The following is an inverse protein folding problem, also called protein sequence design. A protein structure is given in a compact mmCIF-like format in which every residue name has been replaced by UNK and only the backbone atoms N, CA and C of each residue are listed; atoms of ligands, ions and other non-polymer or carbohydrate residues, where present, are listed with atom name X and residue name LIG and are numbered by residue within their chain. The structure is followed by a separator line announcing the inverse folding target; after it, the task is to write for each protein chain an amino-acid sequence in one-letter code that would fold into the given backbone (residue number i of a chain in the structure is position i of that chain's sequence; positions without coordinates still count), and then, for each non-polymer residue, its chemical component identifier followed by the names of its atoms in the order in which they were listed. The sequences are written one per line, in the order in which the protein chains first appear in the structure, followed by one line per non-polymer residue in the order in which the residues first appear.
data_IF_551003943787
#
_entry.id   IF_551003943787
#
_cell.length_a   1.000
_cell.length_b   1.000
_cell.length_c   1.000
_cell.angle_alpha   90.00
_cell.angle_beta   90.00
_cell.angle_gamma   90.00
#
_symmetry.space_group_name_H-M   'P 1'
#
loop_
_entity.id
_entity.type
_entity.pdbx_description
1 polymer ?
#
# COMPACT_ATOMS: atom_id res chain seq x y z
N UNK A 1 -62.86 29.12 -21.16
CA UNK A 1 -63.57 28.08 -22.13
C UNK A 1 -62.81 26.90 -21.41
N UNK A 2 -63.18 26.01 -21.22
CA UNK A 2 -64.18 24.89 -21.51
C UNK A 2 -63.65 24.17 -22.61
N UNK A 3 -62.75 22.82 -22.29
CA UNK A 3 -63.77 21.70 -21.71
C UNK A 3 -63.21 20.58 -20.90
N UNK A 4 -63.45 20.41 -19.99
CA UNK A 4 -63.66 18.86 -19.61
C UNK A 4 -64.24 17.77 -19.98
N UNK A 5 -63.06 16.41 -20.01
CA UNK A 5 -63.72 15.09 -20.95
C UNK A 5 -62.86 14.14 -19.73
N UNK A 6 -64.06 14.07 -18.93
CA UNK A 6 -63.66 12.60 -17.92
C UNK A 6 -64.16 12.16 -19.10
N UNK A 7 -62.88 10.59 -18.62
CA UNK A 7 -63.11 8.96 -19.04
C UNK A 7 -63.23 8.21 -17.82
N UNK A 8 -63.97 8.17 -17.60
CA UNK A 8 -64.32 6.48 -16.62
C UNK A 8 -64.33 5.22 -17.39
N UNK A 9 -62.92 4.72 -17.46
CA UNK A 9 -62.62 3.34 -17.36
C UNK A 9 -62.75 2.68 -16.21
N UNK A 10 -64.15 1.61 -16.48
CA UNK A 10 -63.98 0.62 -15.64
C UNK A 10 -62.93 -0.32 -15.32
N UNK A 11 -62.38 -0.50 -14.13
CA UNK A 11 -61.47 -1.63 -13.30
C UNK A 11 -62.50 -3.27 -13.74
N UNK A 12 -62.09 -3.77 -14.40
CA UNK A 12 -62.37 -5.32 -14.58
C UNK A 12 -61.61 -5.88 -13.95
N UNK A 13 -61.59 -6.15 -12.81
CA UNK A 13 -60.92 -7.33 -11.91
C UNK A 13 -61.11 -8.99 -12.24
N UNK A 14 -60.25 -9.20 -13.07
CA UNK A 14 -60.34 -10.73 -13.66
C UNK A 14 -59.62 -11.74 -12.95
N UNK A 15 -59.95 -12.01 -11.58
CA UNK A 15 -59.62 -12.89 -10.98
C UNK A 15 -59.47 -14.84 -11.13
N UNK A 16 -58.28 -14.34 -12.16
CA UNK A 16 -58.10 -16.23 -12.54
C UNK A 16 -58.04 -16.66 -11.46
N UNK A 17 -58.87 -17.42 -10.74
CA UNK A 17 -58.85 -18.59 -10.00
C UNK A 17 -58.07 -19.79 -10.56
N UNK A 18 -56.86 -19.91 -10.67
CA UNK A 18 -56.30 -21.56 -11.12
C UNK A 18 -56.32 -22.78 -10.45
N UNK A 19 -57.86 -23.37 -11.06
CA UNK A 19 -58.39 -24.24 -10.28
C UNK A 19 -57.57 -25.59 -10.36
N UNK A 20 -56.53 -25.48 -10.00
CA UNK A 20 -55.76 -26.86 -9.71
C UNK A 20 -56.73 -28.03 -9.80
N UNK A 21 -56.91 -28.55 -11.17
CA UNK A 21 -57.47 -29.70 -10.95
C UNK A 21 -56.93 -31.23 -10.64
N UNK A 22 -57.29 -31.60 -9.45
CA UNK A 22 -56.57 -32.65 -8.60
C UNK A 22 -57.35 -33.76 -9.37
N UNK A 23 -56.39 -34.90 -10.02
CA UNK A 23 -56.55 -36.00 -11.07
C UNK A 23 -57.17 -36.77 -9.57
N UNK A 24 -58.44 -37.23 -10.11
CA UNK A 24 -59.23 -38.00 -9.40
C UNK A 24 -58.80 -39.41 -9.72
N UNK A 25 -57.80 -39.97 -8.49
CA UNK A 25 -58.32 -41.02 -8.71
C UNK A 25 -59.25 -42.06 -8.30
N UNK A 26 -60.13 -42.60 -8.95
CA UNK A 26 -60.80 -43.49 -8.52
C UNK A 26 -60.41 -44.27 -7.40
N UNK A 27 -60.14 -44.74 -6.50
CA UNK A 27 -60.32 -45.66 -5.32
C UNK A 27 -61.28 -46.86 -5.68
N UNK A 28 -61.05 -48.15 -6.59
CA UNK A 28 -62.16 -48.75 -6.79
C UNK A 28 -62.58 -49.76 -5.61
N UNK A 29 -61.39 -49.49 -4.58
CA UNK A 29 -61.68 -50.27 -3.27
C UNK A 29 -62.01 -49.83 -1.86
N UNK A 30 -62.14 -48.13 -2.16
CA UNK A 30 -62.48 -47.35 -0.86
C UNK A 30 -64.21 -47.45 -0.75
N UNK A 31 -64.66 -47.94 -1.41
CA UNK A 31 -66.48 -47.94 -1.46
C UNK A 31 -67.06 -49.35 -1.37
N UNK A 32 -66.92 -49.75 -0.39
CA UNK A 32 -67.66 -50.63 0.89
C UNK A 32 -69.33 -50.93 0.02
N UNK A 33 -69.46 -50.65 -1.12
CA UNK A 33 -70.92 -50.62 -1.59
C UNK A 33 -70.60 -51.45 -3.22
N UNK A 34 -69.45 -51.58 -3.55
CA UNK A 34 -69.28 -52.15 -4.86
C UNK A 34 -68.92 -54.04 -4.22
N UNK A 35 -70.32 -54.69 -4.13
CA UNK A 35 -69.75 -56.07 -4.04
C UNK A 35 -70.20 -56.48 -5.46
N UNK A 36 -69.41 -56.81 -6.56
CA UNK A 36 -69.34 -57.24 -7.77
C UNK A 36 -67.96 -57.93 -8.13
N UNK A 37 -68.74 -59.25 -8.77
CA UNK A 37 -67.62 -60.22 -8.71
C UNK A 37 -65.89 -59.99 -10.18
N UNK A 38 -66.19 -59.22 -10.55
CA UNK A 38 -65.34 -59.02 -11.08
C UNK A 38 -64.07 -57.63 -10.44
N UNK A 39 -64.56 -57.51 -9.25
CA UNK A 39 -63.63 -55.87 -8.67
C UNK A 39 -62.94 -56.92 -7.26
N UNK A 40 -61.78 -57.90 -7.29
CA UNK A 40 -61.13 -58.59 -6.48
C UNK A 40 -60.10 -57.46 -5.50
N UNK A 41 -60.59 -56.97 -4.64
CA UNK A 41 -59.74 -56.39 -3.52
C UNK A 41 -59.52 -57.14 -2.40
N UNK A 42 -58.41 -57.92 -2.67
CA UNK A 42 -57.99 -59.09 -1.67
C UNK A 42 -57.17 -57.95 -0.44
N UNK A 43 -57.61 -57.69 0.61
CA UNK A 43 -57.43 -57.67 1.45
C UNK A 43 -56.11 -57.75 1.95
N UNK A 44 -55.68 -59.27 1.98
CA UNK A 44 -54.35 -60.16 2.34
C UNK A 44 -53.66 -59.84 1.03
N UNK A 45 -53.13 -59.14 0.37
CA UNK A 45 -52.33 -59.04 -0.76
C UNK A 45 -51.70 -57.23 -0.63
N UNK A 46 -51.90 -56.44 0.38
CA UNK A 46 -51.35 -55.54 0.78
C UNK A 46 -50.20 -55.81 1.65
N UNK A 47 -49.23 -56.04 0.88
CA UNK A 47 -47.69 -56.08 0.75
C UNK A 47 -47.42 -54.67 1.47
N UNK A 48 -47.48 -54.44 2.94
CA UNK A 48 -46.49 -53.75 3.75
C UNK A 48 -45.32 -53.11 3.04
N UNK A 49 -45.85 -52.30 2.54
CA UNK A 49 -44.61 -51.33 1.76
C UNK A 49 -43.61 -51.30 2.74
N UNK A 50 -41.90 -51.98 2.43
CA UNK A 50 -40.71 -51.44 3.46
C UNK A 50 -41.08 -50.51 4.39
N UNK A 51 -40.69 -50.50 5.28
CA UNK A 51 -40.30 -48.95 5.93
C UNK A 51 -39.45 -48.22 5.12
N UNK A 52 -39.81 -47.64 4.67
CA UNK A 52 -39.12 -46.33 3.99
C UNK A 52 -37.82 -45.72 5.18
N UNK A 53 -36.84 -46.44 5.41
CA UNK A 53 -35.87 -45.63 5.70
C UNK A 53 -35.81 -44.14 5.74
N UNK A 54 -36.26 -42.73 6.49
CA UNK A 54 -36.68 -42.92 6.39
C UNK A 54 -34.93 -41.92 7.14
N UNK A 55 -34.36 -41.52 5.74
CA UNK A 55 -32.83 -41.15 5.81
C UNK A 55 -33.04 -39.79 6.80
N UNK A 56 -32.88 -40.25 8.14
CA UNK A 56 -32.45 -39.22 8.68
C UNK A 56 -31.83 -37.55 8.27
N UNK A 57 -32.13 -36.96 8.81
CA UNK A 57 -31.54 -35.61 7.91
C UNK A 57 -30.06 -35.34 8.37
N UNK A 58 -29.41 -35.38 7.11
CA UNK A 58 -27.89 -35.31 7.30
C UNK A 58 -27.48 -34.45 7.81
N UNK A 59 -27.22 -34.47 9.34
CA UNK A 59 -26.84 -32.87 10.06
C UNK A 59 -25.54 -32.43 9.03
N UNK A 60 -25.55 -31.23 7.95
CA UNK A 60 -24.49 -31.02 7.43
C UNK A 60 -23.62 -29.98 8.62
N UNK A 61 -22.73 -31.01 8.66
CA UNK A 61 -21.70 -29.48 9.83
C UNK A 61 -21.88 -28.42 9.26
N UNK A 62 -22.15 -28.01 10.69
CA UNK A 62 -21.71 -25.93 10.27
C UNK A 62 -20.37 -26.09 9.84
N UNK A 63 -20.68 -25.09 7.92
CA UNK A 63 -19.23 -25.19 7.61
C UNK A 63 -18.83 -23.95 8.78
N UNK A 64 -17.93 -24.24 8.99
CA UNK A 64 -16.77 -23.41 9.47
C UNK A 64 -16.63 -21.89 8.50
N UNK A 65 -16.95 -20.61 9.06
CA UNK A 65 -16.64 -19.26 8.84
C UNK A 65 -15.17 -19.70 7.93
N UNK A 66 -14.97 -19.03 6.54
CA UNK A 66 -13.89 -18.95 5.85
C UNK A 66 -13.11 -17.78 6.97
N UNK A 67 -11.77 -18.07 6.63
CA UNK A 67 -10.77 -17.40 7.20
C UNK A 67 -10.78 -15.92 6.19
N UNK A 68 -10.60 -14.62 6.60
CA UNK A 68 -10.42 -13.77 5.85
C UNK A 68 -9.25 -13.85 4.48
N UNK A 69 -8.29 -14.85 5.10
CA UNK A 69 -7.43 -15.18 3.64
C UNK A 69 -8.17 -16.06 2.86
N UNK A 70 -8.79 -16.87 3.08
CA UNK A 70 -9.65 -17.97 1.79
C UNK A 70 -10.67 -17.21 1.37
N UNK A 71 -11.37 -16.18 2.10
CA UNK A 71 -12.00 -15.08 1.53
C UNK A 71 -11.53 -14.61 0.04
N UNK A 72 -10.30 -13.84 0.48
CA UNK A 72 -10.08 -12.75 -0.49
C UNK A 72 -9.31 -13.43 -1.18
N UNK A 73 -8.92 -14.86 -1.51
CA UNK A 73 -8.06 -15.59 -2.01
C UNK A 73 -9.04 -15.71 -3.23
N UNK A 74 -10.33 -16.56 -2.42
CA UNK A 74 -11.64 -16.71 -3.37
C UNK A 74 -12.15 -15.25 -4.06
N UNK A 75 -12.21 -14.20 -3.60
CA UNK A 75 -12.37 -13.36 -4.43
C UNK A 75 -11.37 -12.86 -5.63
N UNK A 76 -10.15 -12.95 -5.38
CA UNK A 76 -9.38 -12.60 -6.45
C UNK A 76 -9.07 -13.86 -7.32
N UNK A 77 -9.53 -14.72 -6.96
CA UNK A 77 -10.19 -15.95 -8.25
C UNK A 77 -10.94 -15.53 -8.93
N UNK A 78 -12.30 -14.92 -8.44
CA UNK A 78 -13.44 -14.64 -9.70
C UNK A 78 -13.06 -13.26 -9.96
N UNK A 79 -12.52 -12.44 -9.24
CA UNK A 79 -11.95 -11.14 -10.67
C UNK A 79 -11.50 -11.68 -11.23
N UNK A 80 -9.56 -12.61 -11.27
CA UNK A 80 -9.24 -12.71 -12.37
C UNK A 80 -10.20 -13.81 -13.55
N UNK A 81 -11.08 -14.48 -13.30
CA UNK A 81 -12.39 -15.32 -14.01
C UNK A 81 -13.19 -14.24 -15.09
N UNK A 82 -13.41 -13.44 -14.28
CA UNK A 82 -14.24 -12.40 -15.42
C UNK A 82 -13.62 -11.12 -15.99
N UNK A 83 -12.50 -10.78 -15.55
CA UNK A 83 -11.65 -10.46 -16.19
C UNK A 83 -10.85 -10.97 -17.68
N UNK A 84 -10.14 -12.28 -17.39
CA UNK A 84 -10.14 -13.21 -18.11
C UNK A 84 -10.97 -13.38 -19.45
N UNK A 85 -12.16 -13.59 -18.77
CA UNK A 85 -13.26 -13.62 -19.99
C UNK A 85 -13.99 -12.71 -20.68
N UNK A 86 -13.47 -11.45 -19.99
CA UNK A 86 -13.90 -9.97 -20.62
C UNK A 86 -12.89 -9.60 -22.23
N UNK A 87 -11.55 -10.14 -21.53
CA UNK A 87 -10.43 -10.27 -22.32
C UNK A 87 -10.09 -11.07 -23.69
N UNK A 88 -11.15 -12.21 -23.28
CA UNK A 88 -10.45 -13.40 -24.38
C UNK A 88 -11.29 -13.06 -25.54
N UNK A 89 -13.21 -13.05 -24.75
CA UNK A 89 -14.19 -13.13 -25.27
C UNK A 89 -14.97 -11.85 -24.91
N UNK A 90 -14.85 -10.70 -25.78
CA UNK A 90 -15.13 -9.41 -25.54
C UNK A 90 -16.44 -8.72 -26.24
N UNK A 91 -17.26 -10.01 -25.34
CA UNK A 91 -19.19 -9.45 -26.16
C UNK A 91 -19.19 -8.38 -25.22
N UNK A 92 -20.42 -7.88 -25.30
CA UNK A 92 -20.97 -6.60 -24.35
C UNK A 92 -21.18 -6.79 -23.06
N UNK A 93 -21.52 -8.52 -22.79
CA UNK A 93 -21.95 -8.52 -21.48
C UNK A 93 -20.78 -9.19 -21.22
N UNK A 94 -19.78 -9.62 -21.18
CA UNK A 94 -18.28 -9.99 -20.66
C UNK A 94 -18.10 -8.57 -20.22
N UNK A 95 -17.85 -7.55 -20.66
CA UNK A 95 -17.23 -6.60 -20.65
C UNK A 95 -18.18 -5.49 -19.72
N UNK A 96 -19.53 -6.17 -19.38
CA UNK A 96 -20.58 -5.32 -18.82
C UNK A 96 -20.41 -5.99 -17.15
N UNK A 97 -20.11 -6.91 -17.34
CA UNK A 97 -19.60 -7.65 -16.10
C UNK A 97 -18.49 -7.05 -15.20
N UNK A 98 -17.17 -6.94 -16.59
CA UNK A 98 -15.79 -6.66 -15.60
C UNK A 98 -16.00 -4.87 -15.23
N UNK A 99 -16.79 -4.38 -16.00
CA UNK A 99 -16.96 -3.31 -15.53
C UNK A 99 -17.99 -2.88 -14.10
N UNK A 100 -18.70 -3.63 -14.04
CA UNK A 100 -19.55 -3.93 -12.52
C UNK A 100 -18.66 -4.14 -11.14
N UNK A 101 -18.45 -5.38 -12.10
CA UNK A 101 -17.04 -6.14 -10.71
C UNK A 101 -16.00 -4.70 -10.71
N UNK A 102 -15.31 -3.93 -11.23
CA UNK A 102 -14.39 -3.15 -10.87
C UNK A 102 -14.66 -1.92 -10.25
N UNK A 103 -16.56 -1.38 -10.55
CA UNK A 103 -17.27 -0.62 -9.66
C UNK A 103 -17.26 -0.51 -8.03
N UNK A 104 -17.72 -2.06 -8.18
CA UNK A 104 -17.84 -2.34 -6.90
C UNK A 104 -16.17 -2.84 -5.80
N UNK A 105 -15.45 -3.25 -6.85
CA UNK A 105 -13.78 -2.82 -6.20
C UNK A 105 -13.41 -1.91 -5.99
N UNK A 106 -13.61 -0.95 -6.33
CA UNK A 106 -13.63 0.69 -6.11
C UNK A 106 -14.53 1.64 -4.76
N UNK A 107 -15.33 1.06 -4.61
CA UNK A 107 -16.41 1.56 -3.66
C UNK A 107 -16.08 0.72 -2.39
N UNK A 108 -15.30 -0.50 -2.64
CA UNK A 108 -14.74 -0.88 -1.12
C UNK A 108 -13.74 -0.37 -0.83
N UNK A 109 -12.92 -0.30 -1.60
CA UNK A 109 -11.38 0.36 -1.69
C UNK A 109 -11.49 1.90 -0.97
N UNK A 110 -12.81 2.60 -2.14
CA UNK A 110 -13.29 4.12 -1.00
C UNK A 110 -13.51 4.02 0.70
N UNK A 111 -14.63 2.68 1.09
CA UNK A 111 -15.05 2.98 2.10
C UNK A 111 -13.85 2.46 3.16
N UNK A 112 -12.80 1.25 2.86
CA UNK A 112 -11.60 1.75 3.44
C UNK A 112 -10.70 2.31 3.65
N UNK A 113 -10.68 3.34 2.71
CA UNK A 113 -10.19 4.55 2.58
C UNK A 113 -10.83 5.40 3.46
N UNK A 114 -11.67 5.59 3.79
CA UNK A 114 -12.56 6.54 4.64
C UNK A 114 -12.21 5.87 6.21
N UNK A 115 -12.81 4.82 6.12
CA UNK A 115 -12.59 4.38 7.62
C UNK A 115 -11.13 4.68 7.76
N UNK A 116 -10.16 4.18 6.94
CA UNK A 116 -8.39 4.74 7.50
C UNK A 116 -8.51 6.02 7.94
N UNK A 117 -8.87 6.80 7.16
CA UNK A 117 -8.80 8.07 7.66
C UNK A 117 -9.65 8.24 8.89
N UNK A 118 -10.96 8.05 9.01
CA UNK A 118 -11.56 8.15 10.41
C UNK A 118 -10.58 7.62 11.55
N UNK A 119 -10.26 6.48 11.35
CA UNK A 119 -9.38 5.77 12.75
C UNK A 119 -8.00 6.86 12.77
N UNK A 120 -7.44 7.18 11.97
CA UNK A 120 -6.18 8.07 11.98
C UNK A 120 -6.66 9.70 12.82
N UNK A 121 -8.01 9.71 12.64
CA UNK A 121 -7.99 11.42 13.42
C UNK A 121 -8.36 11.14 14.60
N UNK A 122 -8.51 10.05 15.06
CA UNK A 122 -8.87 9.23 16.38
C UNK A 122 -7.76 8.57 17.21
N UNK A 123 -6.80 8.79 16.28
CA UNK A 123 -5.62 7.23 16.69
C UNK A 123 -4.39 8.09 16.53
N UNK A 124 -4.37 9.47 17.13
CA UNK A 124 -3.02 10.57 16.85
C UNK A 124 -1.50 9.73 16.49
N UNK A 125 -1.73 8.47 17.48
CA UNK A 125 -0.46 7.62 17.33
C UNK A 125 0.12 6.83 16.20
N UNK A 126 -0.87 6.87 15.16
CA UNK A 126 -0.65 5.86 13.33
C UNK A 126 -0.66 7.74 12.64
N UNK A 127 -1.13 8.63 13.31
CA UNK A 127 -1.73 9.78 12.11
C UNK A 127 0.19 10.40 11.73
N UNK A 128 0.81 9.71 11.00
CA UNK A 128 1.86 10.26 11.12
C UNK A 128 1.45 11.67 10.37
N UNK A 129 1.02 12.56 9.93
CA UNK A 129 1.06 13.96 9.86
C UNK A 129 1.05 15.02 11.16
N UNK A 130 0.64 14.03 12.52
CA UNK A 130 1.43 14.08 13.72
C UNK A 130 3.13 14.59 13.45
N UNK A 131 3.41 13.66 13.34
CA UNK A 131 5.30 14.19 13.53
C UNK A 131 5.73 14.72 11.95
N UNK A 132 5.11 14.93 11.01
CA UNK A 132 5.52 15.25 9.87
C UNK A 132 4.42 15.79 9.18
N UNK A 133 3.96 17.25 9.12
CA UNK A 133 2.88 17.58 8.73
C UNK A 133 2.70 17.63 7.59
N UNK A 134 1.80 17.44 6.99
CA UNK A 134 1.53 17.67 5.21
C UNK A 134 1.08 18.82 4.41
N UNK A 135 0.50 19.47 5.43
CA UNK A 135 0.05 20.56 4.81
C UNK A 135 0.94 21.81 4.70
N UNK A 136 0.74 22.52 3.78
CA UNK A 136 2.00 23.08 3.06
C UNK A 136 2.25 24.26 4.25
N UNK A 137 1.83 25.13 5.07
CA UNK A 137 2.03 25.84 6.18
C UNK A 137 2.77 25.01 7.31
N UNK A 138 2.31 23.83 7.75
CA UNK A 138 3.02 23.12 8.45
C UNK A 138 4.34 22.83 7.85
N UNK A 139 4.24 22.25 6.69
CA UNK A 139 5.36 21.65 6.14
C UNK A 139 6.73 22.55 6.10
N UNK A 140 6.48 23.93 5.98
CA UNK A 140 7.06 25.30 6.49
C UNK A 140 7.80 25.15 7.71
N UNK A 141 6.48 25.50 9.16
CA UNK A 141 7.05 25.57 10.06
C UNK A 141 7.84 24.34 10.32
N UNK A 142 7.87 23.61 10.26
CA UNK A 142 8.52 21.92 10.24
C UNK A 142 9.84 21.91 9.95
N UNK A 143 9.49 22.26 8.47
CA UNK A 143 11.06 22.68 8.26
C UNK A 143 12.13 23.46 8.52
N UNK A 144 11.84 24.33 8.93
CA UNK A 144 12.36 25.65 9.74
C UNK A 144 12.90 25.22 11.19
N UNK A 145 11.92 24.21 12.11
CA UNK A 145 12.48 23.99 12.61
C UNK A 145 13.79 22.50 12.88
N UNK A 146 12.92 21.99 12.26
CA UNK A 146 14.22 20.96 11.48
C UNK A 146 15.53 21.25 11.00
N UNK A 147 15.82 22.57 10.23
CA UNK A 147 17.42 23.21 10.25
C UNK A 147 17.33 23.75 11.30
N UNK A 148 16.87 24.60 12.33
CA UNK A 148 17.22 25.01 13.21
C UNK A 148 18.58 23.83 14.13
N UNK A 149 17.40 22.76 14.34
CA UNK A 149 18.09 22.03 15.26
C UNK A 149 18.91 21.19 14.53
N UNK A 150 19.28 21.12 12.91
CA UNK A 150 20.35 20.40 12.44
C UNK A 150 21.65 21.14 12.34
N UNK A 151 21.48 22.36 12.24
CA UNK A 151 22.30 23.68 12.39
C UNK A 151 23.00 23.58 13.89
N UNK A 152 21.84 23.20 15.26
CA UNK A 152 22.90 23.28 16.50
C UNK A 152 23.63 21.70 16.26
N UNK A 153 22.89 20.90 15.87
CA UNK A 153 23.99 19.69 15.92
C UNK A 153 25.32 19.78 15.01
N UNK A 154 25.53 20.12 13.85
CA UNK A 154 26.40 20.34 13.27
C UNK A 154 26.97 20.79 13.67
N UNK A 155 26.89 22.60 14.65
CA UNK A 155 27.91 23.29 15.28
C UNK A 155 28.53 22.04 16.42
N UNK A 156 27.80 21.60 17.27
CA UNK A 156 27.97 20.77 18.06
C UNK A 156 29.73 19.31 17.45
N UNK A 157 28.74 18.55 16.46
CA UNK A 157 29.76 18.16 15.64
C UNK A 157 31.34 18.37 15.19
N UNK A 158 30.68 19.83 14.57
CA UNK A 158 32.27 20.82 14.13
C UNK A 158 33.22 21.26 15.28
N UNK A 159 32.82 20.86 16.57
CA UNK A 159 33.68 21.27 17.52
C UNK A 159 34.87 19.97 17.56
N UNK A 160 34.52 18.87 17.67
CA UNK A 160 35.21 17.52 18.03
C UNK A 160 35.64 16.61 16.29
N UNK A 161 34.85 17.41 15.35
CA UNK A 161 35.03 16.70 13.87
C UNK A 161 35.27 17.21 12.88
N UNK A 162 35.66 16.46 11.81
CA UNK A 162 36.21 17.24 10.46
C UNK A 162 35.80 16.82 9.83
N UNK A 163 35.15 17.67 8.30
CA UNK A 163 35.14 16.79 6.72
C UNK A 163 36.02 16.68 6.13
N UNK A 164 36.43 15.00 5.42
CA UNK A 164 37.61 14.81 4.84
C UNK A 164 36.77 15.14 3.02
N UNK A 165 37.40 15.91 2.36
CA UNK A 165 36.79 16.66 0.98
C UNK A 165 37.51 15.19 0.41
N UNK A 166 37.95 14.37 -0.52
CA UNK A 166 38.05 14.08 -1.39
C UNK A 166 37.97 14.12 -3.02
N UNK A 167 38.86 14.70 -3.50
CA UNK A 167 38.78 15.52 -4.83
C UNK A 167 39.51 15.07 -6.32
N UNK A 168 39.41 15.03 -7.20
CA UNK A 168 40.38 15.50 -8.14
C UNK A 168 40.86 17.05 -8.76
N UNK A 169 41.23 16.93 -9.75
CA UNK A 169 41.90 18.12 -10.32
C UNK A 169 40.72 18.81 -10.82
N UNK A 170 40.61 20.28 -10.31
CA UNK A 170 39.49 20.77 -10.67
C UNK A 170 39.27 20.95 -12.39
N UNK A 171 40.11 20.69 -13.10
CA UNK A 171 40.26 21.12 -14.79
C UNK A 171 39.29 19.91 -15.15
N UNK A 172 39.45 18.46 -14.26
CA UNK A 172 39.08 17.54 -14.71
C UNK A 172 37.41 16.56 -14.08
N UNK A 173 37.71 17.77 -13.09
CA UNK A 173 36.37 17.05 -12.73
C UNK A 173 35.35 18.04 -11.79
N UNK A 174 34.65 19.16 -12.72
CA UNK A 174 33.95 20.13 -12.84
C UNK A 174 32.90 20.32 -11.50
N UNK A 175 32.55 19.60 -10.74
CA UNK A 175 31.65 19.01 -9.71
C UNK A 175 32.45 18.98 -8.67
N UNK A 176 33.55 18.63 -8.39
CA UNK A 176 34.77 18.64 -7.55
C UNK A 176 34.96 20.46 -7.13
N UNK A 177 35.21 21.08 -7.91
CA UNK A 177 35.15 22.71 -8.12
C UNK A 177 33.83 23.56 -7.20
N UNK A 178 32.63 23.07 -7.88
CA UNK A 178 31.53 23.57 -7.03
C UNK A 178 31.28 22.74 -5.51
N UNK A 179 31.79 21.28 -5.31
CA UNK A 179 31.68 21.43 -4.35
C UNK A 179 32.97 21.71 -3.26
N UNK A 180 33.75 21.99 -3.60
CA UNK A 180 34.79 22.62 -2.95
C UNK A 180 34.43 23.98 -2.38
N UNK A 181 33.25 25.03 -3.31
CA UNK A 181 33.01 26.30 -2.54
C UNK A 181 32.01 25.80 -1.88
N UNK A 182 30.80 25.36 -2.15
CA UNK A 182 29.83 24.67 -0.74
C UNK A 182 30.81 24.48 0.23
N UNK A 183 31.87 23.67 0.56
CA UNK A 183 32.71 23.14 1.68
C UNK A 183 33.56 24.30 2.80
N UNK A 184 34.09 25.31 1.67
CA UNK A 184 34.55 26.51 2.01
C UNK A 184 33.63 27.65 2.77
N UNK A 185 32.36 27.75 2.25
CA UNK A 185 31.33 28.62 2.61
C UNK A 185 31.18 27.91 3.98
N UNK A 186 30.46 26.54 4.33
CA UNK A 186 30.74 25.84 5.57
C UNK A 186 31.58 25.98 6.59
N UNK A 187 33.05 25.99 6.39
CA UNK A 187 33.67 26.28 7.03
C UNK A 187 34.02 27.52 7.45
N UNK A 188 33.87 28.68 6.97
CA UNK A 188 33.54 29.99 7.19
C UNK A 188 32.04 29.68 8.28
N UNK A 189 30.99 29.67 7.73
CA UNK A 189 29.75 29.73 8.93
C UNK A 189 29.94 28.86 9.61
N UNK A 190 30.51 28.11 9.66
CA UNK A 190 30.56 26.68 11.02
C UNK A 190 31.80 26.68 11.59
N UNK A 191 32.65 26.81 11.40
CA UNK A 191 34.15 26.73 11.79
C UNK A 191 34.22 25.03 11.81
N UNK A 192 34.11 24.10 11.17
CA UNK A 192 34.04 22.76 10.75
C UNK A 192 35.64 22.95 10.09
N UNK A 193 36.64 22.40 10.50
CA UNK A 193 37.95 21.74 9.39
C UNK A 193 37.42 20.96 8.41
N UNK A 194 38.09 21.87 7.20
CA UNK A 194 38.19 20.57 6.07
C UNK A 194 39.21 20.17 5.63
N UNK A 195 39.39 18.73 5.52
CA UNK A 195 40.57 18.11 5.08
C UNK A 195 40.41 17.71 3.53
N UNK A 196 40.95 18.27 3.27
CA UNK A 196 40.88 18.39 1.74
C UNK A 196 42.21 17.08 1.01
N UNK A 197 41.76 16.22 0.22
CA UNK A 197 42.47 15.33 -0.12
C UNK A 197 42.61 15.37 -1.70
N UNK A 198 43.29 15.35 -2.13
CA UNK A 198 43.39 15.20 -3.98
C UNK A 198 43.88 14.10 -4.36
N UNK A 199 43.36 13.18 -4.96
CA UNK A 199 43.17 11.98 -5.46
C UNK A 199 44.11 11.75 -6.55
N UNK A 200 44.40 12.47 -7.46
CA UNK A 200 45.47 12.53 -8.92
C UNK A 200 46.47 13.60 -8.58
N UNK A 201 46.82 14.09 -7.49
CA UNK A 201 47.57 15.26 -7.04
C UNK A 201 47.29 17.00 -7.67
N UNK A 202 45.91 16.84 -8.24
CA UNK A 202 45.41 17.77 -8.75
C UNK A 202 44.97 19.19 -7.36
N UNK A 203 44.34 20.02 -8.21
CA UNK A 203 44.59 21.47 -7.45
C UNK A 203 42.98 21.85 -7.80
N UNK A 204 42.41 21.75 -5.93
CA UNK A 204 40.72 22.89 -5.91
C UNK A 204 41.16 24.42 -5.41
N UNK A 205 40.83 25.34 -6.20
CA UNK A 205 40.81 26.50 -6.45
C UNK A 205 40.58 27.18 -4.96
N UNK A 206 39.68 26.43 -4.16
CA UNK A 206 39.32 26.75 -2.89
C UNK A 206 40.12 26.34 -1.59
N UNK A 207 41.14 25.15 -1.91
CA UNK A 207 41.24 23.70 -0.97
C UNK A 207 42.80 23.76 -1.85
N UNK A 208 43.59 25.42 -1.67
CA UNK A 208 45.35 24.97 -2.48
C UNK A 208 45.97 24.30 -1.70
N UNK A 209 45.75 24.39 -0.53
CA UNK A 209 46.76 23.34 -0.07
C UNK A 209 46.89 22.08 0.54
N UNK A 210 45.50 21.36 -0.47
CA UNK A 210 45.05 20.21 -0.23
C UNK A 210 46.04 18.94 -0.01
N UNK A 211 45.85 18.11 0.83
CA UNK A 211 46.96 17.03 0.72
C UNK A 211 46.77 15.96 -0.87
N UNK A 212 47.86 15.36 -1.23
CA UNK A 212 47.93 14.10 -2.10
C UNK A 212 47.98 13.04 -1.47
N UNK A 213 46.59 12.32 -1.64
CA UNK A 213 46.67 10.88 -1.47
C UNK A 213 48.25 10.12 -1.97
N UNK A 214 48.52 9.41 -0.64
CA UNK A 214 49.68 8.49 -0.87
C UNK A 214 49.73 7.18 -0.20
N UNK A 215 48.18 6.76 -0.49
CA UNK A 215 47.53 5.37 0.19
C UNK A 215 47.31 5.63 1.67
N UNK A 216 46.52 6.68 1.91
CA UNK A 216 45.73 7.27 2.93
C UNK A 216 44.26 7.04 2.65
N UNK A 217 43.98 6.87 1.27
CA UNK A 217 42.06 6.64 1.02
C UNK A 217 41.99 5.53 1.44
N UNK A 218 43.14 4.19 1.36
CA UNK A 218 42.87 3.14 1.05
C UNK A 218 42.90 2.39 2.60
N UNK A 219 44.01 3.34 3.02
CA UNK A 219 43.77 3.36 4.57
C UNK A 219 42.58 3.05 5.92
N UNK A 220 41.76 3.77 5.12
CA UNK A 220 40.42 4.35 5.42
C UNK A 220 39.21 3.90 4.74
N UNK A 221 39.19 3.16 3.46
CA UNK A 221 38.48 2.45 3.18
C UNK A 221 37.81 3.12 2.18
N UNK A 222 38.67 4.02 1.85
CA UNK A 222 37.70 5.11 0.53
C UNK A 222 38.29 5.07 -0.38
N UNK A 223 39.17 4.22 -0.81
CA UNK A 223 39.88 4.32 -2.40
C UNK A 223 38.85 3.89 -3.01
N UNK A 224 37.79 3.13 -3.07
CA UNK A 224 36.75 2.48 -3.90
C UNK A 224 35.48 3.91 -4.44
N UNK A 225 35.60 4.64 -3.52
CA UNK A 225 34.49 6.24 -3.68
C UNK A 225 34.84 6.72 -4.95
N UNK A 226 33.88 7.28 -5.92
CA UNK A 226 34.29 8.84 -6.62
C UNK A 226 34.10 9.87 -6.40
N UNK A 227 34.89 10.56 -7.41
CA UNK A 227 35.31 11.85 -6.97
C UNK A 227 33.81 12.46 -7.10
N UNK A 228 33.49 13.97 -6.06
CA UNK A 228 33.88 14.01 -4.95
C UNK A 228 32.88 13.19 -4.27
N UNK A 229 33.83 13.33 -2.98
CA UNK A 229 33.23 12.12 -2.26
C UNK A 229 33.58 13.32 -0.44
N UNK A 230 32.45 12.94 0.16
CA UNK A 230 32.43 13.59 1.64
C UNK A 230 32.41 12.69 3.05
N UNK A 231 33.12 12.91 3.87
CA UNK A 231 33.23 11.61 4.88
C UNK A 231 33.61 12.67 6.43
N UNK A 232 32.90 12.32 7.13
CA UNK A 232 32.85 12.70 8.65
C UNK A 232 33.92 12.05 9.38
N UNK A 233 35.04 12.84 9.83
CA UNK A 233 35.82 12.25 10.47
C UNK A 233 36.01 12.81 12.03
N UNK A 234 36.11 11.91 13.17
CA UNK A 234 36.37 11.86 14.28
C UNK A 234 37.75 11.36 14.53
N UNK A 235 38.36 12.18 15.36
CA UNK A 235 39.87 12.20 15.33
C UNK A 235 40.22 10.87 16.59
N UNK A 236 39.06 11.72 17.31
CA UNK A 236 39.36 10.87 18.62
C UNK A 236 39.21 9.76 19.01
N UNK A 237 38.18 9.08 18.01
CA UNK A 237 37.95 7.64 17.70
C UNK A 237 38.80 7.28 16.64
N UNK A 238 39.28 7.93 16.00
CA UNK A 238 40.19 7.37 14.52
C UNK A 238 38.31 6.62 13.51
N UNK A 239 37.29 7.02 13.14
CA UNK A 239 36.57 6.76 12.97
C UNK A 239 36.17 7.98 11.71
N UNK A 240 35.91 7.29 10.37
CA UNK A 240 35.26 7.83 9.24
C UNK A 240 34.33 7.21 8.98
N UNK A 241 32.92 8.10 8.61
CA UNK A 241 31.89 7.75 7.89
C UNK A 241 31.40 8.48 7.08
N UNK A 242 31.20 8.21 5.64
CA UNK A 242 31.44 8.86 4.45
C UNK A 242 29.37 9.28 4.76
N UNK A 243 29.82 10.58 4.36
CA UNK A 243 28.55 11.47 4.26
C UNK A 243 27.79 11.29 2.84
N UNK A 244 28.31 11.04 1.63
CA UNK A 244 28.22 10.82 0.38
C UNK A 244 28.87 11.03 -0.87
N UNK A 245 28.85 10.91 -1.85
CA UNK A 245 29.63 11.15 -3.08
C UNK A 245 28.80 12.12 -4.35
N UNK A 246 29.64 12.31 -4.85
CA UNK A 246 28.74 13.62 -5.77
C UNK A 246 28.60 14.86 -5.29
N UNK A 247 28.49 15.53 -6.46
CA UNK A 247 27.88 17.31 -5.22
C UNK A 247 26.53 17.26 -4.45
N UNK A 248 27.26 17.53 -3.59
CA UNK A 248 26.26 17.53 -2.10
C UNK A 248 25.75 19.39 -2.05
N UNK A 249 24.67 19.35 -1.57
CA UNK A 249 24.26 21.17 -1.07
C UNK A 249 24.54 20.70 0.58
N UNK A 250 24.85 22.04 1.29
CA UNK A 250 25.02 22.52 2.49
C UNK A 250 23.73 21.73 3.40
N UNK A 251 22.79 22.33 2.89
CA UNK A 251 21.46 21.56 3.72
C UNK A 251 21.74 20.33 3.36
N UNK A 252 21.63 19.27 2.82
CA UNK A 252 22.06 17.94 2.56
C UNK A 252 22.95 17.51 3.48
N UNK A 253 24.16 18.00 3.65
CA UNK A 253 25.24 17.95 4.49
C UNK A 253 24.87 17.65 5.94
N UNK A 254 24.08 19.29 6.34
CA UNK A 254 23.62 19.69 7.74
C UNK A 254 22.40 17.62 7.80
N UNK A 255 21.64 17.77 6.99
CA UNK A 255 20.86 16.57 7.02
C UNK A 255 21.21 14.91 7.28
N UNK A 256 22.22 14.75 6.61
CA UNK A 256 23.25 13.26 6.29
C UNK A 256 24.07 13.37 7.74
N UNK A 257 24.42 14.36 8.30
CA UNK A 257 25.17 14.54 9.57
C UNK A 257 24.15 14.31 10.68
N UNK A 258 23.26 15.03 10.52
CA UNK A 258 22.28 14.65 11.83
C UNK A 258 21.47 13.29 11.88
N UNK A 259 21.44 12.91 11.03
CA UNK A 259 20.70 11.55 10.67
C UNK A 259 21.79 10.32 11.44
N UNK A 260 23.25 10.76 10.84
CA UNK A 260 24.79 10.31 11.37
C UNK A 260 24.89 9.43 12.64
N UNK A 261 24.44 11.30 13.07
CA UNK A 261 25.03 11.39 14.62
C UNK A 261 24.02 11.26 15.70
N UNK A 262 22.41 11.43 15.14
CA UNK A 262 21.40 11.67 16.06
C UNK A 262 20.15 10.64 15.84
N UNK A 263 20.43 9.98 14.91
CA UNK A 263 19.04 8.93 14.93
C UNK A 263 19.79 7.49 14.59
N UNK A 264 19.19 6.72 16.08
CA UNK A 264 19.48 5.57 15.39
C UNK A 264 18.75 4.18 14.31
N UNK A 265 19.66 4.03 14.10
CA UNK A 265 19.30 2.90 12.85
C UNK A 265 17.87 2.07 12.94
N UNK A 266 17.26 2.54 11.79
CA UNK A 266 15.81 1.63 12.09
C UNK A 266 14.25 3.00 12.58
N UNK A 267 15.00 4.47 13.01
CA UNK A 267 13.94 4.82 13.23
C UNK A 267 13.48 6.44 11.99
N UNK A 268 12.67 6.80 11.96
CA UNK A 268 12.32 7.75 11.03
C UNK A 268 12.87 9.31 11.30
N UNK A 269 13.14 9.82 10.40
CA UNK A 269 13.86 10.82 10.41
C UNK A 269 13.15 12.29 9.24
#
# INVERSE_FOLDING_TARGET
MRITVVFLCALALIIASKVIAKPMQLDFCADEKITGWSFYCDPALQEEAPPQEVALPQVIPPQQPMTATEEIMAFRAHVDEIKYRAVLNPTEENVIAYMELNAEIARKAGHFTDQWQRVLFKTPELDANVKKPLAAAGITVFQDQMNAVQDAVFRRVAENNGLMFIFEDDAKCGICRVQGKVLADMEEQYGIEVLAVSRDGGVNAKFPDALVDIGQLKRFGLSGYPSPTLALVDPANNQVDVIGSGLITADEILQRIYVISEIPVGERY
#
